data_IF_074678000649
#
_entry.id   IF_074678000649
#
_cell.length_a   1.000
_cell.length_b   1.000
_cell.length_c   1.000
_cell.angle_alpha   90.00
_cell.angle_beta   90.00
_cell.angle_gamma   90.00
#
_symmetry.space_group_name_H-M   'P 1'
#
loop_
_entity.id
_entity.type
_entity.pdbx_description
1 polymer ?
#
# COMPACT_ATOMS: atom_id res chain seq x y z
N UNK A 1 -77.99 1.06 -19.24
CA UNK A 1 -77.75 1.46 -20.75
C UNK A 1 -76.32 1.95 -20.16
N UNK A 2 -76.36 3.01 -19.85
CA UNK A 2 -75.33 4.31 -18.79
C UNK A 2 -74.48 3.33 -18.00
N UNK A 3 -75.20 2.80 -16.98
CA UNK A 3 -74.90 2.20 -16.09
C UNK A 3 -73.87 1.27 -16.49
N UNK A 4 -74.11 0.44 -17.10
CA UNK A 4 -73.69 -0.96 -17.80
C UNK A 4 -72.45 -0.56 -18.42
N UNK A 5 -72.52 0.40 -18.94
CA UNK A 5 -71.54 0.82 -19.97
C UNK A 5 -70.36 1.57 -19.10
N UNK A 6 -70.40 2.10 -17.87
CA UNK A 6 -70.12 2.60 -16.82
C UNK A 6 -68.82 1.35 -15.66
N UNK A 7 -70.01 0.24 -15.78
CA UNK A 7 -69.34 -1.14 -15.12
C UNK A 7 -68.28 -1.59 -15.71
N UNK A 8 -68.70 -2.02 -17.29
CA UNK A 8 -67.63 -2.63 -18.21
C UNK A 8 -66.26 -1.91 -18.70
N UNK A 9 -66.44 -0.43 -18.08
CA UNK A 9 -64.83 -0.04 -18.32
C UNK A 9 -64.11 0.46 -17.21
N UNK A 10 -64.95 0.27 -15.75
CA UNK A 10 -64.32 -0.41 -14.57
C UNK A 10 -63.62 -1.70 -14.38
N UNK A 11 -64.33 -2.73 -15.17
CA UNK A 11 -63.43 -3.92 -15.36
C UNK A 11 -62.83 -4.05 -16.24
N UNK A 12 -62.63 -3.89 -17.30
CA UNK A 12 -61.86 -3.73 -18.34
C UNK A 12 -60.54 -2.64 -17.68
N UNK A 13 -60.75 -1.71 -17.34
CA UNK A 13 -59.07 -0.93 -16.41
C UNK A 13 -59.32 -2.17 -15.66
N UNK A 14 -59.73 -2.76 -14.53
CA UNK A 14 -58.75 -3.68 -13.68
C UNK A 14 -58.15 -4.99 -14.63
N UNK A 15 -58.75 -5.48 -15.63
CA UNK A 15 -57.73 -6.37 -16.52
C UNK A 15 -56.74 -5.74 -17.14
N UNK A 16 -56.70 -4.74 -17.83
CA UNK A 16 -55.21 -4.49 -18.22
C UNK A 16 -54.65 -3.46 -16.88
N UNK A 17 -55.07 -3.36 -16.15
CA UNK A 17 -53.88 -3.24 -14.69
C UNK A 17 -53.37 -4.51 -14.08
N UNK A 18 -54.18 -5.64 -14.46
CA UNK A 18 -53.87 -6.78 -13.43
C UNK A 18 -52.81 -7.48 -14.75
N UNK A 19 -53.36 -7.12 -16.60
CA UNK A 19 -52.44 -7.82 -17.28
C UNK A 19 -51.04 -6.92 -16.71
N UNK A 20 -51.07 -5.68 -16.90
CA UNK A 20 -49.89 -4.92 -16.72
C UNK A 20 -48.91 -5.14 -15.72
N UNK A 21 -49.78 -5.70 -14.23
CA UNK A 21 -48.95 -6.46 -13.50
C UNK A 21 -48.29 -7.69 -13.28
N UNK A 22 -49.24 -8.73 -14.20
CA UNK A 22 -48.60 -9.45 -14.33
C UNK A 22 -47.56 -9.55 -15.18
N UNK A 23 -47.62 -8.92 -16.08
CA UNK A 23 -46.32 -8.62 -17.46
C UNK A 23 -45.15 -8.51 -16.99
N UNK A 24 -44.79 -7.66 -15.75
CA UNK A 24 -44.28 -7.06 -14.80
C UNK A 24 -43.10 -7.98 -14.11
N UNK A 25 -44.28 -8.94 -13.13
CA UNK A 25 -43.85 -9.69 -12.65
C UNK A 25 -43.09 -11.12 -13.11
N UNK A 26 -43.61 -11.09 -14.13
CA UNK A 26 -42.80 -12.57 -14.71
C UNK A 26 -41.51 -11.84 -15.80
N UNK A 27 -41.66 -10.69 -15.90
CA UNK A 27 -39.92 -10.30 -15.99
C UNK A 27 -39.19 -10.45 -15.10
N UNK A 28 -39.32 -10.19 -13.54
CA UNK A 28 -38.60 -10.38 -12.47
C UNK A 28 -38.47 -11.59 -12.18
N UNK A 29 -39.52 -12.80 -12.57
CA UNK A 29 -39.13 -14.61 -12.18
C UNK A 29 -38.38 -15.19 -12.88
N UNK A 30 -38.12 -15.09 -13.82
CA UNK A 30 -37.48 -15.72 -15.01
C UNK A 30 -36.07 -16.10 -14.47
N UNK A 31 -35.98 -17.52 -13.88
CA UNK A 31 -34.93 -18.07 -12.95
C UNK A 31 -33.77 -18.12 -14.30
N UNK A 32 -33.97 -18.12 -15.40
CA UNK A 32 -32.55 -18.11 -16.53
C UNK A 32 -31.71 -16.71 -16.09
N UNK A 33 -32.76 -15.52 -16.32
CA UNK A 33 -32.04 -14.33 -16.32
C UNK A 33 -31.54 -14.14 -15.14
N UNK A 34 -31.65 -14.42 -13.78
CA UNK A 34 -31.32 -14.19 -12.51
C UNK A 34 -30.28 -15.41 -12.63
N UNK A 35 -30.05 -16.39 -12.84
CA UNK A 35 -29.15 -17.32 -13.36
C UNK A 35 -27.46 -16.57 -13.93
N UNK A 36 -27.98 -16.00 -14.68
CA UNK A 36 -27.12 -15.24 -15.85
C UNK A 36 -26.64 -13.84 -14.92
N UNK A 37 -27.46 -13.09 -14.21
CA UNK A 37 -27.07 -11.90 -13.49
C UNK A 37 -26.43 -12.36 -12.72
N UNK A 38 -26.56 -13.21 -11.91
CA UNK A 38 -25.65 -13.97 -10.74
C UNK A 38 -24.76 -14.34 -11.69
N UNK A 39 -24.55 -15.77 -12.08
CA UNK A 39 -23.13 -15.39 -12.91
C UNK A 39 -22.16 -14.36 -13.18
N UNK A 40 -23.01 -13.04 -13.92
CA UNK A 40 -21.91 -11.98 -14.17
C UNK A 40 -21.95 -11.11 -13.28
N UNK A 41 -22.41 -10.85 -11.96
CA UNK A 41 -22.01 -10.90 -10.55
C UNK A 41 -20.76 -11.18 -9.66
N UNK A 42 -20.58 -12.52 -10.28
CA UNK A 42 -19.58 -13.78 -9.15
C UNK A 42 -19.02 -13.31 -10.44
N UNK A 43 -18.64 -13.47 -11.66
CA UNK A 43 -17.53 -13.05 -12.19
C UNK A 43 -16.87 -11.70 -12.12
N UNK A 44 -17.96 -10.27 -12.11
CA UNK A 44 -17.15 -9.33 -12.11
C UNK A 44 -16.75 -8.88 -10.46
N UNK A 45 -17.19 -10.17 -9.63
CA UNK A 45 -16.61 -9.83 -8.19
C UNK A 45 -15.43 -10.57 -7.80
N UNK A 46 -15.49 -11.77 -8.83
CA UNK A 46 -13.66 -12.87 -8.81
C UNK A 46 -12.88 -12.04 -9.39
N UNK A 47 -13.40 -11.12 -10.49
CA UNK A 47 -11.94 -9.69 -11.61
C UNK A 47 -11.82 -8.99 -10.48
N UNK A 48 -12.50 -7.96 -9.67
CA UNK A 48 -12.58 -7.19 -8.65
C UNK A 48 -12.16 -7.67 -7.10
N UNK A 49 -11.61 -9.01 -7.22
CA UNK A 49 -10.80 -9.92 -5.79
C UNK A 49 -9.81 -9.97 -5.92
N UNK A 50 -9.37 -10.49 -7.54
CA UNK A 50 -7.78 -11.03 -7.76
C UNK A 50 -7.63 -9.90 -8.03
N UNK A 51 -7.98 -8.30 -8.86
CA UNK A 51 -7.31 -6.86 -9.18
C UNK A 51 -6.77 -6.66 -7.73
N UNK A 52 -7.38 -6.11 -6.58
CA UNK A 52 -7.45 -6.06 -4.92
C UNK A 52 -6.56 -6.93 -4.62
N UNK A 53 -6.57 -8.26 -4.71
CA UNK A 53 -5.31 -8.85 -4.54
C UNK A 53 -3.83 -8.37 -4.75
N UNK A 54 -4.18 -8.49 -5.90
CA UNK A 54 -2.66 -8.05 -6.54
C UNK A 54 -2.01 -6.94 -6.11
N UNK A 55 -3.31 -6.02 -6.06
CA UNK A 55 -2.52 -4.14 -5.79
C UNK A 55 -1.98 -4.69 -3.82
N UNK A 56 -3.10 -5.11 -3.32
CA UNK A 56 -2.51 -5.53 -1.98
C UNK A 56 -1.03 -6.35 -1.65
N UNK A 57 -1.14 -7.43 -2.33
CA UNK A 57 0.49 -8.00 -2.66
C UNK A 57 1.35 -6.57 -3.01
N UNK A 58 1.12 -6.41 -4.10
CA UNK A 58 2.24 -5.30 -4.42
C UNK A 58 2.43 -4.39 -3.47
N UNK A 59 1.81 -3.43 -2.57
CA UNK A 59 1.64 -2.70 -1.61
C UNK A 59 2.35 -3.59 -0.11
N UNK A 60 1.56 -4.63 0.06
CA UNK A 60 2.65 -5.34 1.10
C UNK A 60 4.29 -5.72 0.64
N UNK A 61 4.65 -5.85 -0.31
CA UNK A 61 5.67 -6.26 -1.25
C UNK A 61 6.55 -4.62 -0.70
N UNK A 62 6.10 -3.65 -1.02
CA UNK A 62 6.73 -2.69 -1.01
C UNK A 62 6.97 -2.04 0.66
N UNK A 63 6.04 -1.96 1.42
CA UNK A 63 6.14 -2.25 2.92
C UNK A 63 7.20 -2.87 3.31
N UNK A 64 7.04 -4.33 3.19
CA UNK A 64 8.02 -5.13 3.45
C UNK A 64 9.99 -4.28 3.17
N UNK A 65 10.23 -3.90 2.03
CA UNK A 65 11.25 -2.97 1.23
C UNK A 65 11.25 -1.99 1.85
N UNK A 66 10.36 -1.33 2.48
CA UNK A 66 10.69 -0.05 3.26
C UNK A 66 10.82 -0.30 4.78
N UNK A 67 10.16 -1.11 5.11
CA UNK A 67 10.65 -1.74 6.56
C UNK A 67 12.14 -2.18 6.92
N UNK A 68 12.83 -3.06 6.15
CA UNK A 68 13.97 -3.48 5.86
C UNK A 68 15.01 -2.23 5.67
N UNK A 69 14.51 -1.45 4.85
CA UNK A 69 15.00 -0.09 4.46
C UNK A 69 15.46 0.69 5.73
N UNK A 70 14.62 0.78 6.35
CA UNK A 70 14.12 1.77 7.98
C UNK A 70 15.38 0.50 8.81
N UNK A 71 15.05 -0.28 9.05
CA UNK A 71 15.60 -1.64 9.82
C UNK A 71 17.73 -0.91 9.36
N UNK A 72 17.91 -0.95 8.17
CA UNK A 72 19.30 -1.10 7.51
C UNK A 72 19.39 0.11 8.03
N UNK A 73 18.92 1.72 8.08
CA UNK A 73 19.20 2.74 8.47
C UNK A 73 19.53 2.71 9.87
N UNK A 74 18.57 2.31 10.53
CA UNK A 74 18.50 2.44 12.31
C UNK A 74 19.76 1.32 12.41
N UNK A 75 20.72 0.59 12.01
CA UNK A 75 21.68 -0.33 12.77
C UNK A 75 22.78 0.49 12.04
N UNK A 76 22.74 1.49 11.04
CA UNK A 76 23.87 2.30 10.35
C UNK A 76 23.98 3.32 11.49
N UNK A 77 22.95 3.87 12.07
CA UNK A 77 23.20 5.25 12.78
C UNK A 77 23.05 4.79 14.03
N UNK A 78 22.92 3.47 15.10
CA UNK A 78 23.75 2.73 15.99
C UNK A 78 25.07 2.72 15.98
N UNK A 79 25.29 2.20 14.53
CA UNK A 79 26.95 2.04 14.61
C UNK A 79 27.48 3.27 14.31
N UNK A 80 26.86 4.52 13.95
CA UNK A 80 27.78 5.83 13.80
C UNK A 80 27.33 6.30 15.19
N UNK A 81 26.40 6.24 16.10
CA UNK A 81 26.30 6.34 17.10
C UNK A 81 27.51 5.48 18.03
N UNK A 82 27.88 4.40 18.04
CA UNK A 82 28.40 4.29 18.64
C UNK A 82 30.01 4.29 18.34
N UNK A 83 30.43 5.09 17.18
CA UNK A 83 31.72 5.02 16.79
C UNK A 83 31.75 6.47 17.37
N UNK A 84 30.82 7.47 17.51
CA UNK A 84 31.19 9.06 17.96
C UNK A 84 31.00 8.64 19.63
N UNK A 85 30.71 7.83 20.60
CA UNK A 85 30.61 7.50 21.92
C UNK A 85 32.29 6.98 21.82
N UNK A 86 32.38 6.28 21.22
CA UNK A 86 34.11 5.44 21.57
C UNK A 86 35.25 6.43 21.74
N UNK A 87 34.71 7.83 20.23
CA UNK A 87 35.90 8.50 19.86
C UNK A 87 35.63 9.65 21.54
N UNK A 88 34.18 10.28 22.02
CA UNK A 88 34.27 10.46 22.71
C UNK A 88 34.80 9.91 24.42
N UNK A 89 35.02 8.96 24.31
CA UNK A 89 35.01 8.00 25.62
C UNK A 89 36.68 8.04 25.20
N UNK A 90 37.49 7.94 24.63
CA UNK A 90 38.91 7.86 24.47
C UNK A 90 39.34 9.19 24.49
N UNK A 91 38.74 10.77 24.60
CA UNK A 91 38.70 11.75 24.87
C UNK A 91 38.12 12.09 26.44
N UNK A 92 37.29 11.43 26.86
CA UNK A 92 37.03 11.78 28.06
C UNK A 92 37.81 11.09 29.40
N UNK A 93 38.62 9.84 28.90
CA UNK A 93 39.52 9.18 29.75
C UNK A 93 40.93 10.43 29.57
N UNK A 94 41.43 11.25 28.35
CA UNK A 94 42.39 12.03 28.21
C UNK A 94 41.86 13.67 28.95
N UNK A 95 40.46 13.41 29.63
CA UNK A 95 40.08 14.67 29.99
C UNK A 95 40.26 14.32 31.75
N UNK A 96 39.83 12.94 32.54
CA UNK A 96 40.24 12.74 33.46
C UNK A 96 41.30 12.86 34.22
N UNK A 97 41.85 12.34 33.36
CA UNK A 97 43.15 12.32 34.43
C UNK A 97 43.96 13.74 34.40
N UNK A 98 43.34 14.70 33.60
CA UNK A 98 43.92 16.15 33.96
C UNK A 98 42.75 17.10 34.56
N UNK A 99 41.73 16.22 35.28
CA UNK A 99 40.85 16.89 35.98
C UNK A 99 40.98 16.67 37.72
N UNK A 100 42.09 15.41 37.73
CA UNK A 100 42.51 15.89 39.38
C UNK A 100 43.01 16.68 40.90
N UNK A 101 43.53 17.94 39.55
CA UNK A 101 43.68 18.78 40.17
C UNK A 101 42.76 20.18 40.88
N UNK A 102 41.29 20.20 40.26
CA UNK A 102 40.95 21.13 40.81
C UNK A 102 39.72 21.15 41.88
N UNK A 103 40.27 21.55 43.13
CA UNK A 103 38.63 21.28 44.38
C UNK A 103 37.64 22.54 43.86
N UNK A 104 36.52 22.32 44.34
CA UNK A 104 35.63 23.31 43.93
C UNK A 104 35.34 24.20 45.44
N UNK A 105 35.88 25.93 44.84
CA UNK A 105 35.76 26.68 45.93
C UNK A 105 34.49 27.22 45.20
N UNK A 106 33.27 27.41 46.40
CA UNK A 106 32.05 28.09 46.76
C UNK A 106 31.89 29.59 46.31
N UNK A 107 30.85 29.86 45.44
CA UNK A 107 30.51 31.28 45.75
C UNK A 107 30.71 32.22 44.69
N UNK A 108 29.50 32.61 44.37
CA UNK A 108 29.29 34.15 43.56
C UNK A 108 29.17 34.62 42.01
N UNK A 109 28.15 34.73 41.86
CA UNK A 109 27.72 35.44 40.88
C UNK A 109 27.82 34.99 39.30
N UNK A 110 26.97 34.72 38.55
CA UNK A 110 26.23 35.39 37.81
C UNK A 110 26.80 36.35 37.19
N UNK A 111 26.97 35.35 35.68
CA UNK A 111 26.96 36.20 34.41
C UNK A 111 27.46 35.37 33.52
N UNK A 112 26.96 35.24 31.64
CA UNK A 112 27.22 34.80 30.98
C UNK A 112 26.85 33.43 30.72
N UNK A 113 25.73 33.49 29.69
CA UNK A 113 25.24 32.11 28.35
C UNK A 113 26.32 31.62 27.92
N UNK A 114 26.33 30.23 28.21
CA UNK A 114 26.88 29.37 27.74
C UNK A 114 26.26 28.10 26.53
N UNK A 115 26.43 28.01 25.71
CA UNK A 115 25.88 28.08 24.53
C UNK A 115 26.24 26.71 23.81
N UNK A 116 25.85 25.95 24.43
CA UNK A 116 25.43 24.33 24.70
C UNK A 116 24.35 23.51 25.20
N UNK A 117 22.99 24.07 23.96
CA UNK A 117 21.84 23.49 24.56
C UNK A 117 21.24 23.53 23.33
N UNK A 118 21.75 23.33 22.24
CA UNK A 118 20.79 23.56 20.63
C UNK A 118 20.63 22.31 20.20
N UNK A 119 21.18 21.05 20.38
CA UNK A 119 20.76 19.68 20.43
C UNK A 119 20.24 18.89 21.26
N UNK A 120 18.97 19.27 22.64
CA UNK A 120 18.32 18.20 22.88
C UNK A 120 17.01 19.28 22.49
N UNK A 121 16.97 19.78 21.84
CA UNK A 121 15.46 20.65 21.64
C UNK A 121 14.33 20.29 20.51
N UNK A 122 15.38 19.71 19.57
CA UNK A 122 15.29 18.88 18.36
C UNK A 122 14.51 17.28 18.22
N UNK A 123 14.78 16.92 19.18
CA UNK A 123 14.56 15.30 19.52
C UNK A 123 13.62 15.53 20.29
N UNK A 124 12.97 16.76 20.92
CA UNK A 124 11.13 16.38 21.81
C UNK A 124 10.32 16.90 20.78
N UNK A 125 10.45 16.73 19.15
CA UNK A 125 9.59 17.10 18.25
C UNK A 125 9.12 15.72 17.60
N UNK A 126 9.36 14.54 17.83
CA UNK A 126 9.40 13.22 17.17
C UNK A 126 8.65 12.40 17.91
N UNK A 127 7.80 12.43 19.52
CA UNK A 127 7.38 12.17 20.22
C UNK A 127 5.38 12.82 20.29
N UNK A 128 4.87 12.92 18.80
CA UNK A 128 3.56 12.21 19.51
C UNK A 128 2.60 12.06 17.99
N UNK A 129 2.49 10.92 17.86
CA UNK A 129 1.13 10.33 16.86
C UNK A 129 -0.01 10.41 17.67
N UNK A 130 -1.14 10.70 16.94
CA UNK A 130 -2.88 10.98 17.20
C UNK A 130 -3.21 11.60 18.73
N UNK A 131 -3.83 12.93 18.25
CA UNK A 131 -4.39 12.69 18.96
C UNK A 131 -5.99 13.82 18.22
N UNK A 132 -7.01 13.20 17.96
CA UNK A 132 -8.61 14.16 17.23
C UNK A 132 -8.44 14.54 18.18
N UNK A 133 -9.73 15.62 17.81
CA UNK A 133 -10.17 16.17 18.45
C UNK A 133 -9.90 17.75 19.84
N UNK A 134 -10.24 18.71 19.22
CA UNK A 134 -9.82 19.62 20.54
C UNK A 134 -9.78 20.91 20.11
N UNK A 135 -10.94 21.96 19.72
CA UNK A 135 -11.14 23.06 19.01
C UNK A 135 -10.70 24.17 20.27
N UNK A 136 -9.84 24.96 19.80
CA UNK A 136 -9.33 26.19 20.70
C UNK A 136 -8.26 27.12 19.85
N UNK A 137 -8.78 28.40 18.95
CA UNK A 137 -8.37 29.25 18.83
C UNK A 137 -6.68 29.64 18.30
N UNK A 138 -6.89 30.04 17.26
CA UNK A 138 -6.12 31.45 16.93
C UNK A 138 -5.09 32.35 17.68
N UNK A 139 -4.05 32.33 17.84
CA UNK A 139 -2.93 33.27 18.44
C UNK A 139 -2.05 32.88 17.45
N UNK A 140 -1.85 34.49 16.81
CA UNK A 140 -0.40 35.04 16.49
C UNK A 140 0.61 34.62 16.41
N UNK A 141 1.85 34.11 16.12
CA UNK A 141 2.94 34.63 17.02
C UNK A 141 3.85 35.75 16.34
N UNK A 142 3.90 36.48 16.51
CA UNK A 142 4.48 37.77 16.04
C UNK A 142 5.79 37.45 15.51
N UNK A 143 6.85 37.84 14.86
CA UNK A 143 7.99 38.11 14.47
C UNK A 143 9.02 37.22 15.00
N UNK A 144 9.13 36.27 15.01
CA UNK A 144 10.65 36.13 15.06
C UNK A 144 11.54 35.98 13.96
N UNK A 145 12.43 37.41 14.26
CA UNK A 145 13.42 37.70 13.35
C UNK A 145 14.69 36.72 13.08
N UNK A 146 14.44 36.24 11.43
CA UNK A 146 15.16 35.49 10.65
C UNK A 146 16.54 35.57 11.64
N UNK A 147 17.39 34.20 12.28
CA UNK A 147 18.75 34.50 12.41
C UNK A 147 19.25 34.49 11.09
N UNK A 148 21.04 35.46 11.61
CA UNK A 148 21.38 36.45 10.91
C UNK A 148 21.53 34.93 10.04
N UNK A 149 21.60 34.54 8.52
CA UNK A 149 21.70 33.22 7.83
C UNK A 149 22.95 33.75 7.04
N UNK A 150 23.93 33.51 7.28
CA UNK A 150 25.63 33.14 6.83
C UNK A 150 25.38 33.51 5.22
N UNK A 151 26.62 33.71 4.82
CA UNK A 151 25.96 33.98 3.51
C UNK A 151 26.37 32.62 2.66
N UNK A 152 26.96 31.85 3.68
CA UNK A 152 26.54 30.18 2.88
C UNK A 152 26.01 29.54 3.27
N UNK A 153 25.16 29.68 4.41
CA UNK A 153 23.65 29.30 4.08
C UNK A 153 22.44 29.70 3.17
N UNK A 154 23.00 31.22 2.60
CA UNK A 154 22.25 31.62 1.50
C UNK A 154 22.48 30.76 0.24
N UNK A 155 23.60 30.72 0.11
CA UNK A 155 23.74 29.96 -1.14
C UNK A 155 23.52 28.92 -1.19
N UNK A 156 23.35 27.90 -0.37
CA UNK A 156 22.80 26.51 0.10
C UNK A 156 21.27 26.64 -0.23
N UNK A 157 20.98 27.44 0.55
CA UNK A 157 19.16 27.75 0.33
C UNK A 157 18.63 27.98 -1.29
N UNK A 158 19.74 28.85 -1.77
CA UNK A 158 19.19 29.62 -3.41
C UNK A 158 19.68 27.81 -3.91
N UNK A 159 21.02 27.20 -3.97
CA UNK A 159 20.91 25.99 -4.90
C UNK A 159 20.07 24.89 -4.41
N UNK A 160 19.49 24.50 -3.95
CA UNK A 160 18.24 23.80 -3.14
C UNK A 160 17.40 24.41 -3.66
N UNK A 161 16.93 25.60 -3.40
CA UNK A 161 15.51 26.06 -4.18
C UNK A 161 15.38 25.88 -6.20
N UNK A 162 16.82 25.92 -6.43
CA UNK A 162 17.31 25.89 -8.25
C UNK A 162 16.70 24.27 -8.38
N UNK A 163 17.43 23.34 -7.57
CA UNK A 163 17.55 22.17 -8.02
C UNK A 163 15.44 21.33 -7.72
N UNK A 164 15.04 22.22 -7.14
CA UNK A 164 13.59 21.78 -6.51
C UNK A 164 12.71 22.22 -8.09
N UNK A 165 13.37 23.56 -8.60
CA UNK A 165 12.39 23.92 -9.71
C UNK A 165 12.89 23.27 -10.78
N UNK A 166 14.30 23.07 -11.37
CA UNK A 166 14.49 22.12 -12.55
C UNK A 166 14.00 20.67 -12.14
N UNK A 167 13.72 20.16 -10.89
CA UNK A 167 13.37 18.89 -10.84
C UNK A 167 11.71 18.47 -11.54
N UNK A 168 10.92 19.67 -10.77
CA UNK A 168 9.51 20.62 -11.38
C UNK A 168 9.76 20.49 -12.23
N UNK A 169 10.36 21.22 -13.22
CA UNK A 169 10.16 21.74 -14.87
C UNK A 169 10.27 20.44 -15.57
N UNK A 170 11.04 19.60 -15.06
CA UNK A 170 11.65 17.98 -15.82
C UNK A 170 10.17 16.89 -15.82
N UNK A 171 9.85 16.89 -14.44
CA UNK A 171 8.17 16.56 -14.31
C UNK A 171 7.38 16.64 -15.57
N UNK A 172 7.41 18.20 -15.56
CA UNK A 172 6.32 18.95 -16.26
C UNK A 172 6.61 18.74 -17.45
N UNK A 173 8.26 18.67 -17.86
CA UNK A 173 8.67 18.05 -19.37
C UNK A 173 8.45 16.36 -19.89
N UNK A 174 8.37 15.84 -18.66
CA UNK A 174 7.84 14.55 -18.94
C UNK A 174 6.60 14.16 -19.06
N UNK A 175 5.37 14.58 -18.30
CA UNK A 175 4.24 14.63 -18.38
C UNK A 175 3.21 15.53 -19.72
N UNK A 176 3.29 16.50 -20.34
CA UNK A 176 3.41 16.94 -21.34
C UNK A 176 3.84 16.07 -22.35
N UNK A 177 5.29 15.39 -22.43
CA UNK A 177 5.82 14.44 -23.09
C UNK A 177 4.89 13.45 -23.39
N UNK A 178 4.50 13.00 -22.01
CA UNK A 178 3.79 11.34 -22.46
C UNK A 178 2.11 12.01 -22.65
N UNK A 179 1.84 13.18 -21.94
CA UNK A 179 0.16 13.59 -23.07
C UNK A 179 0.11 13.46 -24.25
N UNK A 180 1.35 14.58 -24.83
CA UNK A 180 1.47 14.62 -26.62
C UNK A 180 2.02 13.27 -27.14
N UNK A 181 2.44 12.61 -26.30
CA UNK A 181 2.38 11.03 -26.88
C UNK A 181 1.29 10.19 -27.23
N UNK A 182 0.68 10.00 -26.13
CA UNK A 182 -0.62 9.83 -25.88
C UNK A 182 -1.82 10.50 -27.12
N UNK A 183 -1.78 11.50 -27.57
CA UNK A 183 -2.55 12.46 -27.93
C UNK A 183 -2.35 12.32 -29.76
N UNK A 184 -0.77 12.15 -29.60
CA UNK A 184 -0.83 11.43 -30.85
C UNK A 184 -0.89 10.07 -32.06
N UNK A 185 -0.95 9.47 -30.74
CA UNK A 185 -1.44 8.00 -30.66
C UNK A 185 -3.04 7.51 -30.87
N UNK A 186 -4.00 8.08 -30.23
CA UNK A 186 -5.25 8.64 -30.15
C UNK A 186 -5.79 9.16 -31.49
N UNK A 187 -4.85 10.24 -31.89
CA UNK A 187 -5.28 11.03 -33.60
C UNK A 187 -4.71 9.75 -34.41
N UNK A 188 -3.82 8.99 -34.20
CA UNK A 188 -3.07 7.76 -35.19
C UNK A 188 -4.62 6.61 -35.22
N UNK A 189 -5.12 6.07 -34.00
CA UNK A 189 -5.91 5.27 -33.97
C UNK A 189 -7.33 5.59 -34.68
N UNK A 190 -7.68 7.30 -34.56
CA UNK A 190 -8.78 7.66 -35.03
C UNK A 190 -8.87 8.22 -36.57
N UNK A 191 -7.34 8.28 -37.00
CA UNK A 191 -7.44 8.15 -38.64
C UNK A 191 -6.94 6.68 -39.20
N UNK A 192 -6.53 6.00 -38.72
CA UNK A 192 -6.32 4.24 -39.11
C UNK A 192 -7.98 3.67 -39.20
N UNK A 193 -8.99 4.22 -38.12
CA UNK A 193 -10.20 3.81 -38.21
C UNK A 193 -11.41 4.54 -39.08
N UNK A 194 -10.70 5.69 -39.66
CA UNK A 194 -11.67 6.02 -40.71
C UNK A 194 -11.02 5.70 -42.24
N UNK A 195 -9.63 4.99 -42.39
CA UNK A 195 -9.34 5.09 -43.56
C UNK A 195 -9.20 3.75 -43.93
N UNK A 196 -10.03 2.95 -42.91
CA UNK A 196 -10.90 1.61 -43.35
C UNK A 196 -9.64 0.56 -43.33
N UNK A 197 -8.48 0.67 -42.92
CA UNK A 197 -7.59 -0.41 -43.36
C UNK A 197 -7.44 -1.41 -41.93
N UNK A 198 -8.45 -2.25 -41.95
CA UNK A 198 -8.81 -2.98 -40.92
C UNK A 198 -7.53 -3.82 -40.93
N UNK A 199 -6.34 -4.43 -41.28
CA UNK A 199 -5.58 -5.54 -41.56
C UNK A 199 -4.36 -4.97 -40.33
N UNK A 200 -4.09 -4.34 -38.84
CA UNK A 200 -3.29 -4.40 -38.13
C UNK A 200 -4.08 -4.17 -36.67
N UNK A 201 -5.27 -4.96 -36.99
CA UNK A 201 -5.68 -4.99 -35.43
C UNK A 201 -5.80 -7.18 -34.90
N UNK A 202 -4.51 -7.87 -36.00
CA UNK A 202 -4.12 -9.15 -35.33
C UNK A 202 -2.94 -9.35 -34.44
N UNK A 203 -1.74 -8.19 -35.19
CA UNK A 203 -0.15 -8.53 -34.42
C UNK A 203 -0.09 -7.63 -33.22
N UNK A 204 -0.47 -8.25 -32.42
CA UNK A 204 0.06 -7.50 -30.63
C UNK A 204 -0.20 -8.10 -29.49
N UNK A 205 -0.11 -9.96 -30.05
CA UNK A 205 0.52 -10.39 -28.99
C UNK A 205 1.50 -11.07 -28.99
N UNK A 206 3.05 -10.62 -29.35
CA UNK A 206 4.44 -10.87 -29.43
C UNK A 206 5.37 -10.14 -28.68
N UNK A 207 5.37 -10.28 -26.91
CA UNK A 207 6.08 -9.56 -26.25
C UNK A 207 6.32 -11.06 -24.97
N UNK A 208 6.59 -11.74 -25.94
CA UNK A 208 7.09 -13.47 -26.01
C UNK A 208 7.89 -14.01 -26.34
N UNK A 209 8.93 -13.20 -27.01
CA UNK A 209 10.07 -13.27 -27.67
C UNK A 209 11.22 -12.36 -27.70
N UNK A 210 11.72 -12.08 -26.87
CA UNK A 210 13.08 -11.05 -27.29
C UNK A 210 13.39 -10.24 -25.49
N UNK A 211 13.85 -11.01 -24.44
CA UNK A 211 14.48 -11.12 -23.81
C UNK A 211 14.78 -12.19 -22.83
N UNK A 212 15.15 -12.94 -23.54
CA UNK A 212 15.74 -14.50 -23.12
C UNK A 212 16.85 -15.05 -23.23
N UNK A 213 17.90 -14.31 -22.88
CA UNK A 213 19.15 -14.78 -23.43
C UNK A 213 20.55 -13.64 -22.22
N UNK A 214 19.96 -13.62 -20.96
CA UNK A 214 20.52 -13.21 -20.33
C UNK A 214 19.57 -13.22 -18.05
N UNK A 215 19.12 -14.29 -17.76
CA UNK A 215 18.99 -14.20 -16.53
C UNK A 215 18.66 -15.83 -15.84
N UNK A 216 19.58 -16.97 -16.29
CA UNK A 216 19.44 -18.05 -15.89
C UNK A 216 18.97 -18.32 -14.45
N UNK A 217 17.64 -18.59 -14.92
CA UNK A 217 16.90 -19.10 -13.87
C UNK A 217 15.79 -20.05 -14.38
N UNK A 218 16.49 -21.08 -14.32
CA UNK A 218 16.04 -22.52 -14.55
C UNK A 218 14.37 -22.87 -14.06
N UNK A 219 13.12 -22.86 -14.61
CA UNK A 219 11.99 -23.40 -14.21
C UNK A 219 12.65 -24.75 -14.01
N UNK A 220 12.61 -25.40 -12.98
CA UNK A 220 12.48 -26.88 -12.29
C UNK A 220 11.31 -27.60 -12.07
N UNK A 221 10.71 -27.07 -13.52
CA UNK A 221 9.41 -28.22 -13.63
C UNK A 221 9.14 -29.40 -13.10
N UNK A 222 10.10 -30.08 -11.97
CA UNK A 222 10.45 -30.99 -12.27
C UNK A 222 10.07 -31.50 -10.18
N UNK A 223 8.91 -31.21 -9.68
CA UNK A 223 8.86 -31.59 -8.72
C UNK A 223 7.25 -30.99 -8.25
N UNK A 224 6.29 -31.86 -8.91
CA UNK A 224 4.92 -32.66 -8.73
C UNK A 224 4.79 -33.36 -7.86
N UNK A 225 5.81 -33.91 -7.14
CA UNK A 225 5.81 -34.73 -5.83
C UNK A 225 5.90 -33.88 -4.19
N UNK A 226 4.79 -34.38 -3.61
CA UNK A 226 4.64 -33.66 -2.50
C UNK A 226 4.08 -32.34 -1.80
N UNK A 227 3.13 -31.76 -2.35
CA UNK A 227 2.69 -30.49 -2.06
C UNK A 227 1.30 -31.27 -1.44
N UNK A 228 0.71 -32.50 -1.40
CA UNK A 228 -0.13 -33.39 -0.48
C UNK A 228 0.65 -33.33 0.49
N UNK A 229 1.76 -34.01 0.11
CA UNK A 229 2.14 -34.79 1.59
C UNK A 229 2.59 -34.08 2.34
N UNK A 230 3.13 -32.75 2.47
CA UNK A 230 3.72 -31.30 2.99
C UNK A 230 2.43 -30.82 3.60
N UNK A 231 1.24 -30.75 3.08
CA UNK A 231 0.02 -30.46 3.57
C UNK A 231 -0.54 -30.78 4.63
N UNK A 232 -0.62 -32.47 3.93
CA UNK A 232 -0.93 -33.21 5.45
C UNK A 232 0.33 -33.27 6.75
N UNK A 233 1.64 -33.16 6.62
CA UNK A 233 2.54 -32.97 7.38
C UNK A 233 1.92 -31.55 8.36
N UNK A 234 1.89 -30.38 7.64
CA UNK A 234 1.07 -29.47 7.88
C UNK A 234 0.05 -29.18 8.81
N UNK A 235 -1.24 -30.02 8.17
CA UNK A 235 -1.86 -30.20 9.48
C UNK A 235 -2.07 -31.33 10.39
N UNK A 236 -1.05 -32.09 10.43
CA UNK A 236 -0.72 -32.73 11.74
C UNK A 236 0.28 -32.00 13.01
N UNK A 237 1.23 -31.28 12.38
CA UNK A 237 1.33 -30.13 12.72
C UNK A 237 0.70 -29.00 13.90
N UNK A 238 -0.11 -28.69 12.93
CA UNK A 238 -1.18 -27.15 13.51
C UNK A 238 -2.09 -28.45 14.06
N UNK A 239 -2.17 -29.28 14.27
CA UNK A 239 -3.11 -30.69 15.35
C UNK A 239 -1.88 -30.48 16.50
N UNK A 240 -0.69 -30.39 16.83
CA UNK A 240 0.24 -30.51 17.87
C UNK A 240 0.70 -29.13 18.42
N UNK A 241 -0.11 -28.08 17.60
CA UNK A 241 0.28 -26.74 18.18
C UNK A 241 0.96 -26.04 17.92
N UNK A 242 1.93 -26.24 17.24
CA UNK A 242 3.40 -25.65 16.38
C UNK A 242 2.78 -24.49 15.80
N UNK A 243 3.72 -23.55 16.03
CA UNK A 243 3.70 -21.89 15.40
C UNK A 243 3.52 -22.04 13.67
N UNK A 244 2.98 -21.21 12.94
CA UNK A 244 2.45 -20.80 11.70
C UNK A 244 4.07 -21.03 10.74
N UNK A 245 4.96 -20.50 11.48
CA UNK A 245 6.55 -20.24 10.79
C UNK A 245 7.14 -21.30 10.91
N UNK A 246 6.86 -22.17 11.56
CA UNK A 246 7.68 -23.30 11.84
C UNK A 246 7.45 -24.38 11.14
N UNK A 247 6.02 -24.74 10.67
CA UNK A 247 5.55 -25.11 10.29
C UNK A 247 5.52 -24.58 8.92
N UNK A 248 5.56 -23.73 8.02
CA UNK A 248 6.30 -23.12 6.61
C UNK A 248 7.40 -23.31 6.25
N UNK A 249 8.65 -23.60 7.46
CA UNK A 249 10.26 -23.89 7.50
C UNK A 249 10.31 -25.41 7.23
N UNK A 250 9.19 -25.88 8.22
CA UNK A 250 9.26 -27.79 8.01
C UNK A 250 8.96 -28.31 7.09
N UNK A 251 7.70 -27.52 6.28
CA UNK A 251 7.03 -28.51 5.25
C UNK A 251 7.10 -28.27 3.96
N UNK A 252 8.05 -26.87 3.77
CA UNK A 252 8.04 -26.29 2.62
C UNK A 252 6.93 -25.08 2.13
N UNK A 253 5.55 -25.15 2.52
CA UNK A 253 4.15 -24.32 2.16
C UNK A 253 4.80 -23.15 2.75
N UNK A 254 5.15 -22.37 1.84
CA UNK A 254 4.63 -21.28 2.14
C UNK A 254 3.96 -20.90 3.37
N UNK A 255 4.03 -19.92 4.20
CA UNK A 255 3.23 -19.12 5.15
C UNK A 255 2.02 -18.97 5.00
N UNK A 256 1.42 -18.26 3.98
CA UNK A 256 -0.11 -17.98 3.37
C UNK A 256 -0.72 -19.89 3.43
N UNK A 257 -0.27 -20.33 3.06
CA UNK A 257 -0.52 -21.85 2.54
C UNK A 257 -1.01 -22.48 3.69
N UNK A 258 0.03 -22.75 5.46
CA UNK A 258 -0.26 -23.12 6.10
C UNK A 258 -1.57 -22.22 6.64
N UNK A 259 -1.36 -21.08 6.90
CA UNK A 259 -2.31 -20.27 7.25
C UNK A 259 -4.40 -20.68 6.69
N UNK A 260 -4.03 -20.43 5.52
CA UNK A 260 -5.09 -21.49 4.68
C UNK A 260 -5.53 -22.84 5.10
N UNK A 261 -4.44 -23.56 5.37
CA UNK A 261 -5.08 -24.62 5.75
C UNK A 261 -5.44 -24.54 8.05
N UNK A 262 -5.02 -23.87 8.08
CA UNK A 262 -5.41 -23.46 9.41
C UNK A 262 -6.80 -23.17 9.73
N UNK A 263 -7.07 -22.64 8.95
CA UNK A 263 -8.83 -21.60 8.33
C UNK A 263 -9.60 -22.82 7.78
N UNK A 264 -9.18 -23.79 7.51
CA UNK A 264 -10.09 -24.32 6.58
C UNK A 264 -10.71 -25.35 7.51
N UNK A 265 -9.53 -25.79 8.52
CA UNK A 265 -9.62 -26.85 9.51
C UNK A 265 -10.42 -26.44 10.44
N UNK A 266 -10.43 -24.91 10.92
CA UNK A 266 -11.59 -24.28 12.07
C UNK A 266 -12.59 -24.19 11.12
N UNK A 267 -12.73 -23.92 9.82
CA UNK A 267 -14.13 -24.05 9.58
C UNK A 267 -14.86 -25.45 9.70
N UNK A 268 -13.86 -26.55 9.15
CA UNK A 268 -14.52 -27.92 9.08
C UNK A 268 -15.12 -28.53 10.32
N UNK A 269 -14.32 -28.09 12.02
CA UNK A 269 -14.54 -28.16 12.98
C UNK A 269 -15.94 -28.01 13.30
N UNK A 270 -16.22 -26.36 12.93
CA UNK A 270 -17.61 -25.45 13.33
C UNK A 270 -18.81 -26.20 12.19
N UNK A 271 -18.54 -26.54 11.65
CA UNK A 271 -19.52 -27.32 10.27
C UNK A 271 -19.78 -28.45 10.58
N UNK A 272 -18.75 -29.16 11.24
CA UNK A 272 -19.55 -30.84 11.67
C UNK A 272 -20.07 -30.62 12.95
N UNK A 273 -20.49 -29.42 13.66
CA UNK A 273 -20.90 -29.21 15.31
C UNK A 273 -22.65 -28.70 14.84
N UNK A 274 -22.28 -28.36 13.39
CA UNK A 274 -24.16 -27.92 13.03
C UNK A 274 -24.65 -28.98 12.52
N UNK A 275 -23.95 -30.26 12.21
CA UNK A 275 -24.38 -31.42 11.90
C UNK A 275 -24.66 -32.67 12.37
N UNK A 276 -24.17 -32.56 13.91
CA UNK A 276 -24.65 -33.46 14.68
C UNK A 276 -25.25 -32.98 15.66
#
# INVERSE_FOLDING_TARGET
>A
MTTEILGFIIIAGAVIVLVARHQLSRAEDDPEVLEAATGRLRYELEQSADEIISRMTEHVDRLERLLREADYKAEVLQERIRQLEALQGAQGMHGMEAGAAYQPLSGAERQGVDYLTVRAAADASAANVNASAGAASVREPGGYGMPSMSESDRRAWELIREASMELEAQYEAQSNAMQSAQQSDALQQAVDIQTGNLDSYVSGSSYAAETADELGYAYDEEKGLDTEAAARQARQMLAQGFEVDDIARATGLGIGAVQLIRQMEARQAVNREKEG
#
